data_IF_500327470586
#
_entry.id   IF_500327470586
#
_cell.length_a   1.000
_cell.length_b   1.000
_cell.length_c   1.000
_cell.angle_alpha   90.00
_cell.angle_beta   90.00
_cell.angle_gamma   90.00
#
_symmetry.space_group_name_H-M   'P 1'
#
loop_
_entity.id
_entity.type
_entity.pdbx_description
1 polymer ?
#
# COMPACT_ATOMS: atom_id res chain seq x y z
N UNK A 1 6.73 -11.84 1.32
CA UNK A 1 7.64 -10.70 1.00
C UNK A 1 7.29 -10.33 -0.46
N UNK A 2 6.62 -9.08 -0.53
CA UNK A 2 6.53 -8.47 -1.77
C UNK A 2 7.84 -8.37 -2.65
N UNK A 3 7.21 -9.27 -3.96
CA UNK A 3 7.97 -9.42 -5.25
C UNK A 3 8.71 -7.87 -5.81
N UNK A 4 10.30 -7.78 -5.92
CA UNK A 4 11.03 -6.91 -5.87
C UNK A 4 10.20 -6.52 -7.59
N UNK A 5 9.91 -5.38 -8.10
CA UNK A 5 10.12 -4.48 -9.40
C UNK A 5 11.19 -5.48 -10.30
N UNK A 6 10.29 -6.06 -11.66
CA UNK A 6 11.88 -6.04 -12.16
C UNK A 6 12.84 -5.72 -12.93
N UNK A 7 12.87 -4.36 -12.83
CA UNK A 7 13.89 -3.48 -13.10
C UNK A 7 14.55 -2.97 -11.94
N UNK A 8 14.77 -3.87 -10.88
CA UNK A 8 15.12 -3.61 -9.58
C UNK A 8 17.04 -4.09 -9.67
N UNK A 9 17.32 -2.76 -9.50
CA UNK A 9 18.84 -2.57 -9.49
C UNK A 9 19.36 -2.78 -8.35
N UNK A 10 20.25 -4.15 -7.83
CA UNK A 10 20.92 -4.31 -6.84
C UNK A 10 22.25 -4.44 -6.98
N UNK A 11 23.14 -3.19 -6.23
CA UNK A 11 24.09 -3.47 -5.92
C UNK A 11 25.13 -4.13 -5.91
N UNK A 12 26.04 -4.44 -6.85
CA UNK A 12 26.99 -5.94 -6.67
C UNK A 12 27.81 -5.55 -5.21
N UNK A 13 28.35 -6.38 -4.84
CA UNK A 13 29.18 -6.24 -3.59
C UNK A 13 30.65 -5.47 -3.71
N UNK A 14 30.90 -5.68 -5.19
CA UNK A 14 32.12 -4.51 -5.62
C UNK A 14 31.83 -2.99 -5.61
N UNK A 15 30.62 -2.88 -6.04
CA UNK A 15 29.90 -1.58 -5.89
C UNK A 15 29.77 -0.91 -4.79
N UNK A 16 29.15 -2.15 -3.65
CA UNK A 16 28.58 -1.48 -2.00
C UNK A 16 29.85 -1.10 -1.53
N UNK A 17 30.84 -1.83 -1.52
CA UNK A 17 32.30 -1.58 -1.00
C UNK A 17 32.47 -0.01 -1.66
N UNK A 18 32.67 -0.05 -3.11
CA UNK A 18 33.00 1.48 -3.50
C UNK A 18 31.94 2.77 -3.13
N UNK A 19 30.37 2.61 -2.74
CA UNK A 19 29.58 3.50 -2.44
C UNK A 19 30.17 3.42 -0.81
N UNK A 20 30.38 2.34 -0.12
CA UNK A 20 30.73 2.62 1.55
C UNK A 20 32.28 3.80 1.26
N UNK A 21 33.02 3.38 0.65
CA UNK A 21 34.19 4.20 0.58
C UNK A 21 34.21 5.46 0.02
N UNK A 22 33.14 6.11 -0.65
CA UNK A 22 33.07 7.29 -0.76
C UNK A 22 31.94 7.94 0.27
N UNK A 23 31.41 6.94 1.01
CA UNK A 23 29.84 7.46 1.99
C UNK A 23 31.01 8.15 3.12
N UNK A 24 32.22 7.10 3.44
CA UNK A 24 33.21 7.53 3.85
C UNK A 24 33.92 8.93 3.68
N UNK A 25 34.61 8.93 2.37
CA UNK A 25 35.34 10.16 2.53
C UNK A 25 34.10 11.27 2.67
N UNK A 26 32.86 11.33 2.44
CA UNK A 26 32.52 12.34 2.26
C UNK A 26 31.40 12.51 3.88
N UNK A 27 32.16 11.53 4.64
CA UNK A 27 31.34 12.06 6.21
C UNK A 27 30.05 11.62 6.33
N UNK A 28 29.47 10.71 5.63
CA UNK A 28 27.95 10.52 5.47
C UNK A 28 27.75 9.16 5.95
N UNK A 29 28.40 8.70 6.54
CA UNK A 29 28.16 7.57 7.16
C UNK A 29 27.98 7.34 8.70
N UNK A 30 27.03 6.80 8.64
CA UNK A 30 26.48 6.95 10.56
C UNK A 30 27.54 5.96 11.35
N UNK A 31 27.96 6.46 12.33
CA UNK A 31 28.79 5.42 13.28
C UNK A 31 28.16 4.58 14.09
N UNK A 32 28.10 3.57 15.06
CA UNK A 32 27.54 2.74 15.87
C UNK A 32 27.40 3.58 17.06
N UNK A 33 27.74 4.28 17.29
CA UNK A 33 27.34 5.21 18.48
C UNK A 33 26.44 6.27 18.00
N UNK A 34 26.66 7.10 17.18
CA UNK A 34 25.55 7.82 16.56
C UNK A 34 24.06 6.90 16.32
N UNK A 35 24.15 6.05 15.80
CA UNK A 35 22.72 5.39 15.70
C UNK A 35 22.50 4.53 17.14
N UNK A 36 23.17 4.44 17.82
CA UNK A 36 22.92 3.97 19.35
C UNK A 36 21.95 5.67 20.20
N UNK A 37 22.35 6.50 19.88
CA UNK A 37 21.66 7.78 19.94
C UNK A 37 20.59 8.16 19.57
N UNK A 38 19.98 7.72 18.28
CA UNK A 38 18.94 7.84 17.54
C UNK A 38 17.82 7.52 17.93
N UNK A 39 16.78 8.48 18.42
CA UNK A 39 15.89 8.30 19.13
C UNK A 39 14.45 7.73 18.60
N UNK A 40 13.63 7.08 18.85
CA UNK A 40 12.14 6.42 17.75
C UNK A 40 11.45 7.88 17.37
N UNK A 41 10.77 7.55 16.11
CA UNK A 41 10.00 8.63 15.89
C UNK A 41 8.74 9.20 16.81
N UNK A 42 8.36 8.17 17.80
CA UNK A 42 7.55 8.08 18.45
C UNK A 42 7.35 9.15 19.67
N UNK A 43 9.27 9.34 19.95
CA UNK A 43 9.59 10.57 21.02
C UNK A 43 9.53 11.49 20.76
N UNK A 44 9.10 11.78 19.41
CA UNK A 44 9.07 13.33 19.09
C UNK A 44 7.69 13.65 18.64
N UNK A 45 6.88 14.45 20.03
CA UNK A 45 5.91 14.34 19.91
C UNK A 45 5.15 15.33 18.80
N UNK A 46 5.84 16.32 18.52
CA UNK A 46 5.95 17.64 17.19
C UNK A 46 5.81 16.83 15.54
N UNK A 47 6.40 15.73 15.75
CA UNK A 47 5.77 14.61 14.35
C UNK A 47 5.08 13.66 14.25
N UNK A 48 4.42 13.59 15.30
CA UNK A 48 3.09 12.84 15.83
C UNK A 48 2.30 12.94 14.29
N UNK A 49 2.08 14.32 13.74
CA UNK A 49 1.31 14.41 12.82
C UNK A 49 1.75 13.82 11.05
N UNK A 50 2.94 13.81 11.35
CA UNK A 50 3.61 12.90 9.94
C UNK A 50 3.78 11.17 10.78
N UNK A 51 3.45 11.08 11.99
CA UNK A 51 3.01 9.23 12.06
C UNK A 51 1.72 8.69 11.44
N UNK A 52 0.96 9.56 11.13
CA UNK A 52 -0.47 9.78 10.41
C UNK A 52 -0.63 9.83 8.92
N UNK A 53 1.30 9.03 8.07
CA UNK A 53 1.00 9.07 6.95
C UNK A 53 0.33 7.84 6.48
N UNK A 54 -0.67 8.16 5.70
CA UNK A 54 -1.83 7.32 4.95
C UNK A 54 -2.91 8.06 4.50
N UNK A 55 -3.53 7.16 3.65
CA UNK A 55 -5.08 7.51 2.91
C UNK A 55 -6.00 7.43 4.12
N UNK A 56 -6.58 9.11 4.34
CA UNK A 56 -7.79 8.69 5.78
C UNK A 56 -9.12 7.88 5.29
N UNK A 57 -9.18 6.76 6.57
CA UNK A 57 -9.76 5.75 6.74
C UNK A 57 -11.32 6.71 5.96
N UNK A 58 -11.69 5.31 5.39
CA UNK A 58 -13.24 5.81 4.51
C UNK A 58 -14.06 5.85 5.99
N UNK A 59 -14.91 6.94 6.16
CA UNK A 59 -15.93 6.39 7.31
C UNK A 59 -16.90 5.91 7.06
N UNK A 60 -17.55 5.24 6.16
CA UNK A 60 -18.14 4.15 5.39
C UNK A 60 -17.62 3.29 4.48
N UNK A 61 -16.84 2.35 4.69
CA UNK A 61 -16.00 1.41 3.91
C UNK A 61 -16.95 0.62 3.41
N UNK A 62 -16.97 -0.20 1.95
CA UNK A 62 -17.10 -1.39 1.45
C UNK A 62 -17.30 -2.34 2.48
N UNK A 63 -18.05 -3.18 2.39
CA UNK A 63 -17.94 -4.22 3.51
C UNK A 63 -17.89 -5.87 2.84
N UNK A 64 -16.63 -6.20 2.67
CA UNK A 64 -16.33 -7.32 2.43
C UNK A 64 -17.04 -8.73 2.84
N UNK A 65 -17.92 -9.54 1.76
CA UNK A 65 -18.85 -10.34 1.97
C UNK A 65 -18.50 -11.17 0.77
N UNK A 66 -19.35 -12.53 1.46
CA UNK A 66 -19.16 -13.35 0.10
C UNK A 66 -20.72 -13.52 0.03
N UNK A 67 -21.02 -13.81 -1.30
CA UNK A 67 -22.30 -13.76 -1.80
C UNK A 67 -22.48 -15.04 -2.55
N UNK A 68 -23.72 -15.82 -3.01
CA UNK A 68 -23.37 -16.97 -3.97
C UNK A 68 -24.46 -16.40 -5.17
N UNK A 69 -23.91 -16.42 -6.38
CA UNK A 69 -24.56 -15.79 -7.29
C UNK A 69 -24.76 -16.92 -8.37
N UNK A 70 -26.17 -16.70 -9.84
CA UNK A 70 -25.61 -17.86 -10.66
C UNK A 70 -24.63 -17.40 -11.30
N UNK A 71 -24.79 -18.61 -12.12
CA UNK A 71 -23.29 -18.97 -12.81
C UNK A 71 -23.55 -18.37 -14.47
N UNK A 72 -24.89 -17.84 -14.57
CA UNK A 72 -24.82 -16.52 -15.56
C UNK A 72 -24.94 -15.67 -15.68
N UNK A 73 -25.57 -14.85 -14.04
CA UNK A 73 -25.18 -13.91 -13.40
C UNK A 73 -23.96 -13.32 -14.12
N UNK A 74 -22.70 -14.27 -12.96
CA UNK A 74 -21.34 -14.51 -13.11
C UNK A 74 -20.77 -14.45 -14.37
N UNK A 75 -20.94 -15.07 -15.22
CA UNK A 75 -20.08 -15.18 -16.63
C UNK A 75 -20.57 -13.44 -16.90
N UNK A 76 -21.77 -13.29 -17.17
CA UNK A 76 -22.01 -11.54 -17.85
C UNK A 76 -21.12 -11.08 -17.30
N UNK A 77 -21.31 -10.82 -16.08
CA UNK A 77 -20.15 -9.06 -15.73
C UNK A 77 -18.80 -9.44 -15.88
N UNK A 78 -18.59 -10.91 -15.37
CA UNK A 78 -16.95 -10.94 -15.95
C UNK A 78 -16.47 -11.06 -17.52
N UNK A 79 -17.02 -11.23 -18.38
CA UNK A 79 -16.81 -10.72 -19.46
C UNK A 79 -16.64 -8.90 -19.89
N UNK A 80 -17.15 -8.09 -18.93
CA UNK A 80 -17.24 -7.18 -18.94
C UNK A 80 -15.76 -6.74 -18.28
N UNK A 81 -14.68 -7.45 -18.33
CA UNK A 81 -13.09 -7.70 -17.85
C UNK A 81 -13.16 -6.84 -16.76
N UNK A 82 -12.17 -5.91 -16.58
CA UNK A 82 -11.91 -4.71 -15.19
C UNK A 82 -12.69 -4.40 -14.68
N UNK A 83 -13.27 -4.57 -13.78
CA UNK A 83 -14.18 -3.54 -12.96
C UNK A 83 -15.44 -4.00 -12.78
N UNK A 84 -16.06 -5.48 -13.45
CA UNK A 84 -16.91 -6.05 -13.02
C UNK A 84 -17.96 -6.21 -11.43
N UNK A 85 -16.90 -6.36 -10.87
CA UNK A 85 -17.52 -6.33 -9.46
C UNK A 85 -17.88 -5.07 -8.93
N UNK A 86 -17.83 -3.75 -9.28
CA UNK A 86 -17.95 -2.73 -9.43
C UNK A 86 -19.22 -2.36 -9.88
N UNK A 87 -19.35 -2.60 -11.30
CA UNK A 87 -20.42 -2.76 -11.84
C UNK A 87 -21.50 -2.91 -10.89
N UNK A 88 -21.45 -4.83 -10.86
CA UNK A 88 -22.76 -5.48 -9.73
C UNK A 88 -23.02 -5.05 -8.56
N UNK A 89 -22.35 -4.32 -8.21
CA UNK A 89 -22.21 -3.52 -7.10
C UNK A 89 -23.26 -2.46 -7.08
N UNK A 90 -23.10 -1.50 -8.36
CA UNK A 90 -23.73 -0.44 -8.55
C UNK A 90 -24.81 -0.79 -8.68
N UNK A 91 -25.40 -1.52 -9.65
CA UNK A 91 -26.77 -2.06 -9.92
C UNK A 91 -27.28 -2.58 -8.74
N UNK A 92 -26.98 -3.53 -7.77
CA UNK A 92 -27.51 -3.51 -6.72
C UNK A 92 -27.95 -2.72 -5.77
N UNK A 93 -26.78 -1.54 -5.77
CA UNK A 93 -26.92 -0.20 -5.20
C UNK A 93 -28.77 0.48 -5.66
N UNK A 94 -28.39 0.89 -6.79
CA UNK A 94 -29.96 0.75 -7.71
C UNK A 94 -31.39 0.44 -7.48
N UNK A 95 -31.00 -0.77 -7.53
CA UNK A 95 -31.73 -1.57 -6.89
C UNK A 95 -32.59 -1.65 -5.29
N UNK A 96 -31.31 -1.26 -4.23
CA UNK A 96 -31.71 -0.66 -3.34
C UNK A 96 -32.64 0.47 -3.11
N UNK A 97 -32.26 1.65 -3.81
CA UNK A 97 -32.54 2.76 -3.51
C UNK A 97 -34.40 2.96 -4.22
N UNK A 98 -34.45 2.45 -5.36
CA UNK A 98 -36.09 1.76 -6.15
C UNK A 98 -36.68 1.24 -4.65
N UNK A 99 -36.21 0.65 -3.91
CA UNK A 99 -36.75 -0.35 -3.10
C UNK A 99 -36.82 0.02 -1.72
N UNK A 100 -36.29 0.94 -1.36
CA UNK A 100 -36.01 1.41 0.19
C UNK A 100 -37.27 2.50 -0.12
N UNK A 101 -38.34 2.35 0.89
CA UNK A 101 -39.49 2.86 1.27
C UNK A 101 -39.13 3.66 2.55
#
# INVERSE_FOLDING_TARGET
MPKLKPETIIPTDEENNTINEQARSDDTVLTDQQLATMKSISEFPELRALAKLGRPHKMNPKQSTTIRLDAEVLVFFKQHGKGWQTEINAILRDYVQEHRT
#
